data_IF_019317469538
#
_entry.id   IF_019317469538
#
_cell.length_a   1.000
_cell.length_b   1.000
_cell.length_c   1.000
_cell.angle_alpha   90.00
_cell.angle_beta   90.00
_cell.angle_gamma   90.00
#
_symmetry.space_group_name_H-M   'P 1'
#
loop_
_entity.id
_entity.type
_entity.pdbx_description
1 polymer ?
#
# COMPACT_ATOMS: atom_id res chain seq x y z
N UNK A 1 1.19 -7.11 -50.19
CA UNK A 1 1.52 -6.68 -48.74
C UNK A 1 0.70 -6.11 -47.74
N UNK A 2 0.17 -6.85 -46.76
CA UNK A 2 -0.46 -6.25 -46.21
C UNK A 2 -0.13 -5.97 -44.47
N UNK A 3 -0.04 -4.53 -44.34
CA UNK A 3 0.91 -4.52 -42.85
C UNK A 3 0.01 -4.49 -41.93
N UNK A 4 0.26 -5.29 -40.89
CA UNK A 4 -0.90 -5.25 -39.79
C UNK A 4 -0.67 -4.26 -38.79
N UNK A 5 -1.24 -3.16 -38.66
CA UNK A 5 -1.02 -2.12 -37.67
C UNK A 5 -1.70 -2.95 -36.31
N UNK A 6 -0.06 -3.65 -35.53
CA UNK A 6 -0.96 -3.92 -34.20
C UNK A 6 -1.52 -2.78 -33.12
N UNK A 7 -1.98 -1.75 -32.74
CA UNK A 7 -2.33 -0.64 -31.82
C UNK A 7 -1.91 -1.45 -30.34
N UNK A 8 -0.97 -1.14 -29.78
CA UNK A 8 -1.14 -1.49 -28.14
C UNK A 8 -1.43 -0.74 -27.10
N UNK A 9 -3.22 -1.12 -27.18
CA UNK A 9 -3.52 -0.13 -26.09
C UNK A 9 -2.95 -0.47 -25.10
N UNK A 10 -2.49 -0.06 -24.07
CA UNK A 10 -2.39 0.26 -22.21
C UNK A 10 -3.43 1.21 -21.99
N UNK A 11 -4.25 0.39 -21.59
CA UNK A 11 -5.17 1.16 -20.66
C UNK A 11 -4.42 0.85 -19.10
N UNK A 12 -3.95 2.01 -18.75
CA UNK A 12 -3.57 2.36 -17.44
C UNK A 12 -5.10 2.00 -16.31
N UNK A 13 -4.88 1.25 -15.96
CA UNK A 13 -6.27 1.34 -14.81
C UNK A 13 -6.03 1.77 -13.88
N UNK A 14 -6.55 3.01 -13.91
CA UNK A 14 -6.68 4.23 -12.94
C UNK A 14 -6.92 3.81 -11.42
N UNK A 15 -5.44 3.91 -10.71
CA UNK A 15 -5.67 3.72 -9.06
C UNK A 15 -6.05 2.73 -8.55
N UNK A 16 -5.58 1.11 -8.75
CA UNK A 16 -6.20 0.50 -7.59
C UNK A 16 -4.94 0.55 -6.61
N UNK A 17 -5.48 1.11 -5.66
CA UNK A 17 -4.10 0.72 -4.39
C UNK A 17 -2.95 -0.74 -4.54
N UNK A 18 -1.55 -0.48 -4.39
CA UNK A 18 -1.06 -1.65 -4.54
C UNK A 18 -1.00 -2.23 -2.70
N UNK A 19 -0.70 -3.10 -1.77
CA UNK A 19 -0.48 -3.60 -0.78
C UNK A 19 0.54 -4.61 -0.68
N UNK A 20 1.12 -4.81 -0.04
CA UNK A 20 2.60 -5.92 0.00
C UNK A 20 1.32 -7.31 0.23
N UNK A 21 1.79 -8.30 0.81
CA UNK A 21 1.17 -9.71 0.69
C UNK A 21 1.12 -9.74 2.30
N UNK A 22 -0.28 -9.59 2.86
CA UNK A 22 -0.51 -9.82 4.20
C UNK A 22 -1.55 -10.68 4.41
N UNK A 23 -1.28 -11.77 5.43
CA UNK A 23 -2.14 -12.87 5.54
C UNK A 23 -3.37 -12.79 6.21
N UNK A 24 -4.55 -12.45 5.63
CA UNK A 24 -5.93 -11.75 6.38
C UNK A 24 -6.39 -13.18 6.89
N UNK A 25 -6.01 -14.07 6.86
CA UNK A 25 -6.80 -15.39 7.64
C UNK A 25 -6.17 -16.25 8.84
N UNK A 26 -5.17 -15.44 9.45
CA UNK A 26 -4.31 -16.23 10.72
C UNK A 26 -4.59 -14.43 11.82
N UNK A 27 -4.41 -14.39 12.80
CA UNK A 27 -3.64 -13.19 13.69
C UNK A 27 -2.16 -13.02 13.30
N UNK A 28 -1.87 -11.90 12.88
CA UNK A 28 -0.43 -11.54 12.68
C UNK A 28 -0.07 -10.85 14.20
N UNK A 29 1.56 -11.07 14.06
CA UNK A 29 2.39 -10.60 14.92
C UNK A 29 3.02 -8.66 15.04
N UNK A 30 3.09 -7.75 16.18
CA UNK A 30 2.97 -6.66 15.75
C UNK A 30 3.89 -6.38 14.89
N UNK A 31 5.21 -6.80 14.48
CA UNK A 31 6.14 -6.70 13.85
C UNK A 31 5.33 -6.83 11.87
N UNK A 32 4.83 -7.62 12.66
CA UNK A 32 4.40 -8.11 10.63
C UNK A 32 3.22 -7.02 10.47
N UNK A 33 2.30 -6.73 10.83
CA UNK A 33 1.19 -5.36 11.16
C UNK A 33 2.21 -4.05 10.59
N UNK A 34 3.19 -3.87 11.98
CA UNK A 34 3.96 -2.45 11.44
C UNK A 34 4.65 -2.64 9.89
N UNK A 35 5.21 -3.37 9.58
CA UNK A 35 5.79 -3.78 8.32
C UNK A 35 4.60 -3.87 7.22
N UNK A 36 3.44 -4.30 7.03
CA UNK A 36 2.55 -4.41 6.46
C UNK A 36 2.09 -2.93 6.17
N UNK A 37 1.54 -1.86 7.21
CA UNK A 37 1.52 -0.61 7.22
C UNK A 37 2.34 0.46 6.37
N UNK A 38 3.47 0.02 7.00
CA UNK A 38 4.78 0.99 6.41
C UNK A 38 5.13 0.44 4.64
N UNK A 39 4.84 -0.58 4.20
CA UNK A 39 4.90 -0.79 2.73
C UNK A 39 3.40 -0.25 2.31
N UNK A 40 1.95 -0.38 2.90
CA UNK A 40 1.29 0.11 1.86
C UNK A 40 1.05 1.97 1.73
N UNK A 41 1.94 2.34 2.25
CA UNK A 41 2.40 3.67 2.70
C UNK A 41 3.53 4.11 1.52
N UNK A 42 4.37 3.34 1.21
CA UNK A 42 5.30 3.45 0.28
C UNK A 42 4.96 2.86 -1.24
N UNK A 43 3.96 1.77 -1.42
CA UNK A 43 3.86 1.56 -2.29
C UNK A 43 2.14 2.56 -3.11
N UNK A 44 2.25 3.20 -2.19
CA UNK A 44 0.85 4.37 -2.67
C UNK A 44 1.36 5.99 -2.17
N UNK A 45 2.63 6.25 -2.62
CA UNK A 45 2.81 7.57 -2.15
C UNK A 45 2.26 8.83 -2.86
N UNK A 46 1.24 8.55 -3.31
CA UNK A 46 0.24 9.48 -4.16
C UNK A 46 -0.71 9.77 -3.35
N UNK A 47 -1.40 8.92 -2.85
CA UNK A 47 -2.30 9.23 -1.96
C UNK A 47 -2.61 8.99 -0.42
N UNK A 48 -1.28 7.96 -0.70
CA UNK A 48 -1.34 7.22 1.14
C UNK A 48 -0.08 7.54 1.83
N UNK A 49 -0.66 8.06 3.26
CA UNK A 49 0.79 8.95 3.70
C UNK A 49 0.78 8.59 5.29
N UNK A 50 2.17 8.31 5.72
CA UNK A 50 2.15 6.93 6.85
C UNK A 50 2.32 8.34 8.02
N UNK A 51 1.34 8.17 9.39
CA UNK A 51 1.23 9.12 10.80
C UNK A 51 2.09 8.30 11.88
N UNK A 52 2.61 9.04 12.10
CA UNK A 52 3.11 8.43 14.22
C UNK A 52 2.77 9.66 14.83
N UNK A 53 1.72 8.69 15.06
CA UNK A 53 -0.05 9.43 16.18
C UNK A 53 0.66 9.39 18.05
N UNK A 54 1.90 8.80 18.31
CA UNK A 54 2.39 8.57 19.44
C UNK A 54 2.90 7.58 19.41
N UNK A 55 3.28 6.89 20.82
CA UNK A 55 3.75 5.66 21.42
C UNK A 55 2.74 5.21 22.82
N UNK A 56 2.61 3.67 22.61
CA UNK A 56 1.76 3.11 23.51
C UNK A 56 2.72 3.58 24.60
N UNK A 57 2.59 2.79 25.81
CA UNK A 57 2.99 2.67 27.26
C UNK A 57 4.22 2.23 27.18
N UNK A 58 4.60 1.34 26.57
CA UNK A 58 5.69 0.24 26.17
C UNK A 58 6.59 0.69 25.00
N UNK A 59 6.79 2.11 24.84
CA UNK A 59 7.26 2.65 23.55
C UNK A 59 6.82 2.05 22.18
N UNK A 60 5.99 1.32 22.12
CA UNK A 60 5.48 0.98 20.51
C UNK A 60 5.18 2.08 19.71
N UNK A 61 5.40 2.38 18.60
CA UNK A 61 4.93 3.59 17.76
C UNK A 61 3.50 3.21 17.31
N UNK A 62 2.61 4.03 17.47
CA UNK A 62 1.29 4.33 16.92
C UNK A 62 1.30 4.69 15.54
N UNK A 63 0.98 3.89 14.90
CA UNK A 63 1.01 4.32 13.15
C UNK A 63 -0.26 4.21 13.12
N UNK A 64 -0.85 5.51 11.84
CA UNK A 64 -1.76 6.00 11.38
C UNK A 64 -1.61 6.24 9.92
N UNK A 65 -2.20 5.05 8.34
CA UNK A 65 -2.74 5.35 7.51
C UNK A 65 -3.79 6.81 7.10
N UNK A 66 -3.01 7.38 6.45
CA UNK A 66 -3.98 8.76 5.97
C UNK A 66 -4.34 8.50 4.48
N UNK A 67 -5.49 8.20 4.33
CA UNK A 67 -6.08 8.02 2.85
C UNK A 67 -6.83 9.25 1.81
N UNK A 68 -5.89 9.96 1.22
CA UNK A 68 -6.36 11.61 0.68
C UNK A 68 -6.59 10.72 -0.45
N UNK A 69 -7.83 10.55 -0.86
CA UNK A 69 -8.25 10.47 -2.42
C UNK A 69 -8.53 11.35 -3.35
#
# INVERSE_FOLDING_TARGET
MRRLLAVLVFVRIAACGETPFFDLTRYNDFPEFEDYVRGVAKMNPDFVSLRLIGHSREGRPLLGLKVNP
#
